data_IF_395701414157
#
_entry.id   IF_395701414157
#
_cell.length_a   1.000
_cell.length_b   1.000
_cell.length_c   1.000
_cell.angle_alpha   90.00
_cell.angle_beta   90.00
_cell.angle_gamma   90.00
#
_symmetry.space_group_name_H-M   'P 1'
#
loop_
_entity.id
_entity.type
_entity.pdbx_description
1 polymer ?
#
# COMPACT_ATOMS: atom_id res chain seq x y z
N UNK A 1 34.49 4.41 -9.83
CA UNK A 1 33.33 4.71 -10.54
C UNK A 1 32.35 3.26 -10.83
N UNK A 2 30.83 3.23 -9.97
CA UNK A 2 30.16 2.21 -9.73
C UNK A 2 29.57 1.76 -11.53
N UNK A 3 29.34 0.66 -12.00
CA UNK A 3 28.80 0.39 -13.20
C UNK A 3 27.77 0.37 -12.82
N UNK A 4 27.11 0.53 -14.43
CA UNK A 4 25.34 0.60 -14.28
C UNK A 4 24.88 -1.18 -14.03
N UNK A 5 24.09 -1.41 -13.14
CA UNK A 5 23.21 -2.64 -13.08
C UNK A 5 22.38 -2.05 -14.45
N UNK A 6 22.51 -2.98 -15.33
CA UNK A 6 21.74 -3.32 -16.70
C UNK A 6 21.79 -2.14 -17.09
N UNK A 7 22.86 -1.08 -17.60
CA UNK A 7 22.72 0.20 -18.03
C UNK A 7 21.63 1.60 -17.20
N UNK A 8 21.16 1.06 -16.04
CA UNK A 8 20.27 1.93 -14.95
C UNK A 8 21.53 2.80 -14.13
N UNK A 9 21.43 3.94 -14.15
CA UNK A 9 22.52 4.17 -13.03
C UNK A 9 22.00 4.15 -11.18
N UNK A 10 23.12 3.66 -10.69
CA UNK A 10 23.04 3.34 -9.04
C UNK A 10 22.08 4.26 -8.67
N UNK A 11 22.19 5.92 -8.82
CA UNK A 11 21.47 6.44 -8.31
C UNK A 11 19.53 6.49 -8.16
N UNK A 12 19.61 5.35 -9.08
CA UNK A 12 17.92 4.78 -9.33
C UNK A 12 17.20 3.91 -8.52
N UNK A 13 18.17 3.63 -7.60
CA UNK A 13 17.92 2.09 -6.71
C UNK A 13 17.99 2.48 -5.61
N UNK A 14 18.26 4.48 -5.08
CA UNK A 14 18.27 5.31 -3.46
C UNK A 14 17.23 4.87 -3.17
N UNK A 15 16.96 4.40 -1.68
CA UNK A 15 15.60 4.99 -0.99
C UNK A 15 15.43 6.43 -0.96
N UNK A 16 13.84 6.54 -1.16
CA UNK A 16 13.76 7.89 -1.16
C UNK A 16 13.48 8.46 -2.66
N UNK A 17 14.30 7.90 -3.65
CA UNK A 17 14.14 8.22 -5.02
C UNK A 17 12.54 8.35 -5.54
N UNK A 18 12.28 7.21 -5.25
CA UNK A 18 10.71 6.92 -5.82
C UNK A 18 9.61 7.95 -5.16
N UNK A 19 9.54 8.38 -3.96
CA UNK A 19 9.06 9.24 -2.98
C UNK A 19 9.59 11.40 -4.23
N UNK A 20 11.09 11.08 -4.49
CA UNK A 20 10.92 12.47 -4.65
C UNK A 20 10.45 12.53 -6.13
N UNK A 21 10.67 11.26 -7.42
CA UNK A 21 9.62 11.28 -8.42
C UNK A 21 8.46 11.28 -8.43
N UNK A 22 7.49 10.97 -7.63
CA UNK A 22 5.95 11.05 -7.52
C UNK A 22 5.33 12.61 -7.08
N UNK A 23 6.40 13.14 -5.98
CA UNK A 23 6.06 14.39 -5.57
C UNK A 23 6.67 15.69 -6.59
N UNK A 24 7.40 15.12 -8.01
CA UNK A 24 7.59 15.78 -8.68
C UNK A 24 9.30 16.65 -8.20
N UNK A 25 10.07 16.31 -7.70
CA UNK A 25 11.12 16.74 -7.48
C UNK A 25 12.27 16.29 -7.84
N UNK A 26 12.02 14.84 -8.68
CA UNK A 26 13.13 14.17 -9.58
C UNK A 26 12.31 13.80 -10.75
N UNK A 27 13.15 13.72 -11.67
CA UNK A 27 12.78 13.07 -12.75
C UNK A 27 12.23 11.94 -13.06
N UNK A 28 11.04 10.66 -13.37
CA UNK A 28 11.19 9.80 -13.73
C UNK A 28 12.24 9.13 -14.43
N UNK A 29 12.53 7.58 -13.52
CA UNK A 29 13.95 7.09 -13.97
C UNK A 29 13.53 6.62 -15.38
N UNK A 30 15.17 6.05 -15.99
CA UNK A 30 15.25 6.37 -17.51
C UNK A 30 14.67 5.01 -17.81
N UNK A 31 14.36 3.60 -17.20
CA UNK A 31 13.33 2.97 -17.39
C UNK A 31 11.61 2.96 -17.65
N UNK A 32 11.44 3.77 -16.85
CA UNK A 32 9.53 4.92 -16.90
C UNK A 32 9.76 5.66 -18.10
N UNK A 33 10.54 5.92 -19.13
CA UNK A 33 10.87 7.15 -19.59
C UNK A 33 10.44 8.65 -19.52
N UNK A 34 9.33 9.20 -19.96
CA UNK A 34 8.76 10.50 -19.75
C UNK A 34 7.49 10.03 -18.80
N UNK A 35 7.60 8.95 -18.23
CA UNK A 35 5.73 9.39 -17.93
C UNK A 35 6.00 8.05 -16.40
N UNK A 36 5.59 8.54 -15.30
CA UNK A 36 5.48 7.77 -13.93
C UNK A 36 4.78 6.33 -14.35
N UNK A 37 5.30 5.91 -13.97
CA UNK A 37 4.67 4.27 -13.82
C UNK A 37 4.56 3.57 -12.36
N UNK A 38 2.83 3.01 -12.40
CA UNK A 38 2.69 2.68 -11.10
C UNK A 38 3.39 2.11 -10.09
N UNK A 39 4.66 1.08 -10.22
CA UNK A 39 5.48 0.50 -9.77
C UNK A 39 6.11 1.79 -8.74
N UNK A 40 6.35 3.05 -9.88
CA UNK A 40 7.31 4.37 -8.74
C UNK A 40 5.97 4.92 -7.49
N UNK A 41 4.88 4.63 -7.77
CA UNK A 41 3.93 4.97 -6.98
C UNK A 41 4.25 4.10 -5.92
N UNK A 42 4.01 2.62 -5.74
CA UNK A 42 3.63 1.42 -4.93
C UNK A 42 5.41 1.83 -4.33
N UNK A 43 6.26 2.19 -4.71
CA UNK A 43 8.08 1.95 -4.18
C UNK A 43 7.68 3.36 -3.53
N UNK A 44 7.23 4.51 -3.89
CA UNK A 44 7.52 5.38 -2.86
C UNK A 44 6.30 5.61 -1.74
N UNK A 45 5.39 5.01 -2.20
CA UNK A 45 4.25 4.85 -0.72
C UNK A 45 4.91 3.33 0.21
N UNK A 46 6.10 2.95 -0.27
CA UNK A 46 6.84 1.75 0.74
C UNK A 46 7.63 2.51 1.87
N UNK A 47 8.98 3.38 0.78
CA UNK A 47 9.84 4.72 1.03
C UNK A 47 8.67 5.19 2.34
N UNK A 48 7.93 5.79 1.86
CA UNK A 48 7.26 6.77 2.75
C UNK A 48 6.49 6.42 4.02
N UNK A 49 5.89 5.13 3.87
CA UNK A 49 5.45 4.52 5.06
C UNK A 49 7.29 3.55 6.09
N UNK A 50 7.78 3.30 5.18
CA UNK A 50 9.26 2.56 6.08
C UNK A 50 9.73 4.38 7.11
N UNK A 51 9.74 5.50 6.29
CA UNK A 51 10.01 6.58 7.20
C UNK A 51 8.91 6.85 8.01
N UNK A 52 8.02 7.46 7.57
CA UNK A 52 6.72 7.42 8.91
C UNK A 52 6.73 6.12 10.54
N UNK A 53 7.38 4.71 9.86
CA UNK A 53 7.33 4.44 11.19
C UNK A 53 8.77 4.38 12.26
N UNK A 54 9.95 5.07 11.38
CA UNK A 54 11.35 5.47 11.54
C UNK A 54 10.58 6.89 12.08
N UNK A 55 10.02 7.49 12.19
CA UNK A 55 10.04 9.04 12.28
C UNK A 55 8.80 8.90 13.95
N UNK A 56 7.77 8.34 14.01
CA UNK A 56 6.98 8.00 14.65
C UNK A 56 7.63 7.46 15.95
N UNK A 57 8.67 6.10 16.24
CA UNK A 57 8.99 5.39 16.74
C UNK A 57 10.49 6.84 17.38
N UNK A 58 11.06 7.22 16.81
CA UNK A 58 11.88 8.56 17.65
C UNK A 58 11.20 9.69 18.36
N UNK A 59 10.15 9.64 18.10
CA UNK A 59 9.16 10.59 18.86
C UNK A 59 8.53 9.63 20.04
N UNK A 60 7.94 8.61 19.84
CA UNK A 60 7.47 7.83 20.86
C UNK A 60 8.78 7.40 22.37
N UNK A 61 9.34 6.74 21.64
CA UNK A 61 10.78 6.97 22.40
C UNK A 61 11.35 8.07 23.00
N UNK A 62 11.77 9.34 22.75
CA UNK A 62 12.11 10.44 23.08
C UNK A 62 10.79 10.78 23.95
N UNK A 63 9.56 11.06 23.91
CA UNK A 63 8.29 11.29 24.66
C UNK A 63 7.84 10.68 25.42
N UNK A 64 7.47 9.49 25.09
CA UNK A 64 6.90 8.14 25.40
C UNK A 64 7.34 6.94 25.95
N UNK A 65 8.49 6.97 26.24
CA UNK A 65 8.88 5.48 26.70
C UNK A 65 7.99 4.81 27.74
N UNK A 66 7.21 5.19 28.37
CA UNK A 66 6.34 4.37 29.51
C UNK A 66 5.60 3.71 28.49
N UNK A 67 5.25 4.00 27.34
CA UNK A 67 3.94 3.35 26.35
C UNK A 67 4.82 2.59 25.53
N UNK A 68 6.30 2.38 25.03
CA UNK A 68 7.23 1.69 24.39
C UNK A 68 7.51 0.53 25.23
N UNK A 69 7.65 0.55 26.76
CA UNK A 69 7.60 -0.01 27.84
C UNK A 69 6.20 -1.44 28.34
N UNK A 70 5.78 -0.67 28.11
CA UNK A 70 4.29 -1.31 28.88
C UNK A 70 3.15 -0.43 27.52
N UNK A 71 2.70 -1.78 27.03
CA UNK A 71 1.38 -1.64 25.76
C UNK A 71 0.99 -2.96 25.94
N UNK A 72 -0.08 -3.25 25.38
CA UNK A 72 -1.23 -4.22 25.33
C UNK A 72 -0.95 -5.20 24.05
N UNK A 73 0.07 -4.80 22.79
CA UNK A 73 0.54 -5.27 22.13
C UNK A 73 2.02 -6.36 22.67
N UNK A 74 2.79 -5.65 23.33
CA UNK A 74 4.27 -6.49 23.79
C UNK A 74 3.49 -7.42 24.94
N UNK A 75 2.16 -7.07 25.67
CA UNK A 75 2.20 -7.76 26.66
C UNK A 75 1.37 -9.33 25.84
N UNK A 76 0.46 -8.91 24.69
CA UNK A 76 0.58 -10.22 23.90
C UNK A 76 1.29 -11.10 22.93
N UNK A 77 2.27 -10.31 22.43
CA UNK A 77 3.34 -10.78 21.56
C UNK A 77 5.04 -11.19 22.12
N UNK A 78 4.94 -10.58 23.41
CA UNK A 78 6.38 -10.61 24.29
C UNK A 78 7.13 -9.71 23.37
N UNK A 79 7.10 -8.69 22.21
CA UNK A 79 8.13 -7.92 22.01
C UNK A 79 6.79 -6.71 21.44
N UNK A 80 8.00 -5.35 20.99
CA UNK A 80 7.57 -4.01 20.72
C UNK A 80 7.20 -4.13 18.75
N UNK A 81 6.02 -4.37 18.16
CA UNK A 81 5.21 -4.60 17.08
C UNK A 81 5.54 -2.89 16.79
N UNK A 82 6.30 -2.59 15.36
CA UNK A 82 6.11 -0.86 14.81
C UNK A 82 4.95 -0.42 14.96
N UNK A 83 3.82 -0.89 15.07
CA UNK A 83 2.49 -0.11 15.36
C UNK A 83 2.49 1.17 16.61
N UNK A 84 3.21 0.16 17.88
CA UNK A 84 3.26 0.51 19.29
C UNK A 84 4.20 2.17 18.77
N UNK A 85 4.79 2.69 18.18
CA UNK A 85 5.38 3.77 17.79
C UNK A 85 4.30 4.68 17.08
N UNK A 86 2.95 4.44 16.72
CA UNK A 86 1.47 5.31 16.35
C UNK A 86 0.85 5.42 17.65
N UNK A 87 0.41 4.86 18.73
CA UNK A 87 -0.38 5.23 19.16
C UNK A 87 0.09 6.19 20.30
N UNK A 88 0.93 6.83 20.53
CA UNK A 88 0.89 8.21 21.84
C UNK A 88 0.90 9.48 21.28
N UNK A 89 0.74 10.71 21.85
CA UNK A 89 1.06 11.94 21.47
C UNK A 89 2.55 12.26 21.80
N UNK A 90 3.74 13.10 20.88
CA UNK A 90 2.47 13.92 19.79
C UNK A 90 3.15 12.74 18.51
N UNK A 91 3.85 11.75 18.74
CA UNK A 91 4.01 10.53 17.43
C UNK A 91 2.77 10.46 16.49
N UNK A 92 1.40 10.20 17.03
CA UNK A 92 0.21 10.08 16.17
C UNK A 92 0.11 11.14 14.95
N UNK A 93 0.03 12.27 16.03
CA UNK A 93 -0.34 13.63 15.23
C UNK A 93 0.49 13.66 13.84
N UNK A 94 2.07 13.69 14.11
CA UNK A 94 3.39 13.52 12.71
C UNK A 94 3.11 12.67 12.26
N UNK A 95 2.64 11.23 12.89
CA UNK A 95 2.58 10.19 12.07
C UNK A 95 1.35 10.31 10.61
N UNK A 96 0.34 10.72 11.18
CA UNK A 96 -0.87 10.46 10.65
C UNK A 96 -0.63 12.07 9.25
N UNK A 97 -0.15 13.09 9.50
CA UNK A 97 0.26 13.90 8.71
C UNK A 97 1.35 13.97 7.41
N UNK A 98 2.60 12.83 7.94
CA UNK A 98 3.07 11.75 7.13
C UNK A 98 2.26 10.96 6.40
N UNK A 99 1.12 9.72 6.88
CA UNK A 99 0.02 9.20 6.38
C UNK A 99 -0.47 9.44 5.21
N UNK A 100 -1.18 10.70 4.89
CA UNK A 100 -1.11 11.33 4.12
C UNK A 100 -0.68 11.29 2.70
N UNK A 101 0.46 11.51 2.91
CA UNK A 101 1.64 11.57 1.89
C UNK A 101 1.68 10.23 1.33
N UNK A 102 2.11 9.29 2.22
CA UNK A 102 2.00 7.98 2.07
C UNK A 102 0.29 7.54 1.41
N UNK A 103 -0.66 7.96 1.72
CA UNK A 103 -1.59 7.36 1.25
C UNK A 103 -1.89 8.19 -0.19
N UNK A 104 -1.54 9.20 -0.22
CA UNK A 104 -1.75 9.72 -1.95
C UNK A 104 -1.22 9.19 -2.63
N UNK A 105 -0.03 8.77 -2.10
CA UNK A 105 1.09 7.51 -3.32
C UNK A 105 0.47 5.92 -3.60
N UNK A 106 -0.87 5.26 -2.20
CA UNK A 106 -0.89 4.21 -2.64
C UNK A 106 -2.39 4.58 -2.96
N UNK A 107 -2.97 5.58 -3.52
CA UNK A 107 -4.12 5.54 -4.45
C UNK A 107 -3.87 6.36 -5.64
N UNK A 108 -2.73 6.88 -5.77
CA UNK A 108 -2.20 7.24 -7.33
C UNK A 108 -1.72 5.53 -7.54
N UNK A 109 -0.92 4.78 -6.95
CA UNK A 109 -0.52 3.28 -7.26
C UNK A 109 -1.76 2.68 -7.96
N UNK A 110 -2.87 2.50 -7.49
CA UNK A 110 -4.19 1.47 -7.62
C UNK A 110 -4.99 2.58 -9.01
N UNK A 111 -4.84 3.62 -8.75
CA UNK A 111 -5.35 4.35 -10.20
C UNK A 111 -4.80 3.95 -11.35
N UNK A 112 -3.56 4.27 -11.35
CA UNK A 112 -2.37 4.37 -12.40
C UNK A 112 -2.54 2.67 -12.76
N UNK A 113 -2.55 1.80 -11.95
CA UNK A 113 -2.18 0.79 -12.24
C UNK A 113 -3.31 0.03 -12.95
N UNK A 114 -4.97 0.41 -12.26
CA UNK A 114 -6.10 0.28 -12.98
C UNK A 114 -6.15 0.78 -14.42
N UNK A 115 -5.89 1.76 -14.64
CA UNK A 115 -5.45 2.63 -15.98
C UNK A 115 -4.93 1.65 -17.29
N UNK A 116 -3.25 1.21 -16.48
CA UNK A 116 -2.39 0.20 -16.97
C UNK A 116 -3.30 -1.17 -17.63
N UNK A 117 -3.69 -1.46 -16.26
CA UNK A 117 -4.50 -2.82 -16.89
C UNK A 117 -5.30 -3.22 -17.90
N UNK A 118 -6.00 -1.86 -17.66
CA UNK A 118 -6.99 -1.58 -18.99
C UNK A 118 -6.55 -1.32 -20.42
N UNK A 119 -5.62 -0.67 -20.91
CA UNK A 119 -4.51 -0.61 -21.81
C UNK A 119 -3.99 -1.62 -22.16
N UNK A 120 -3.44 -2.37 -21.06
CA UNK A 120 -2.63 -3.66 -21.15
C UNK A 120 -3.56 -4.77 -21.90
N UNK A 121 -4.85 -5.04 -21.39
CA UNK A 121 -5.51 -5.66 -21.74
C UNK A 121 -6.07 -5.09 -23.33
N UNK A 122 -6.49 -3.89 -23.71
CA UNK A 122 -6.61 -3.37 -24.84
C UNK A 122 -5.64 -4.07 -25.97
N UNK A 123 -3.89 -3.27 -25.54
CA UNK A 123 -3.01 -4.60 -26.22
C UNK A 123 -2.73 -5.83 -26.71
N UNK A 124 -3.85 -6.64 -25.86
CA UNK A 124 -3.88 -8.20 -25.55
C UNK A 124 -2.96 -8.56 -25.25
N UNK A 125 -2.01 -7.90 -24.74
CA UNK A 125 -1.01 -8.44 -23.65
C UNK A 125 -0.96 -9.18 -22.59
N UNK A 126 -2.01 -9.31 -21.86
CA UNK A 126 -2.78 -9.39 -20.57
C UNK A 126 -4.02 -10.63 -20.96
N UNK A 127 -3.76 -12.20 -20.19
CA UNK A 127 -5.11 -12.50 -20.53
C UNK A 127 -6.21 -12.08 -19.25
N UNK A 128 -7.38 -12.58 -19.89
CA UNK A 128 -8.75 -12.05 -19.02
C UNK A 128 -8.97 -12.72 -17.46
N UNK A 129 -8.09 -13.74 -16.99
CA UNK A 129 -7.83 -14.17 -15.87
C UNK A 129 -6.95 -12.98 -14.65
N UNK A 130 -6.12 -12.82 -15.85
CA UNK A 130 -4.73 -12.13 -15.16
C UNK A 130 -5.21 -10.66 -15.19
N UNK A 131 -6.16 -9.65 -16.24
CA UNK A 131 -6.83 -8.91 -15.67
C UNK A 131 -7.78 -8.53 -14.51
N UNK A 132 -8.67 -9.60 -14.88
CA UNK A 132 -9.33 -9.63 -13.40
C UNK A 132 -9.00 -9.83 -12.28
N UNK A 133 -7.52 -10.65 -11.94
CA UNK A 133 -6.77 -10.24 -10.58
C UNK A 133 -5.87 -9.00 -10.61
N UNK A 134 -5.32 -8.37 -11.69
CA UNK A 134 -5.13 -7.21 -11.23
C UNK A 134 -5.87 -6.17 -10.93
N UNK A 135 -7.39 -6.33 -11.44
CA UNK A 135 -8.13 -5.05 -11.28
C UNK A 135 -8.77 -5.27 -9.79
N UNK A 136 -8.98 -6.88 -9.34
CA UNK A 136 -9.48 -7.21 -7.94
C UNK A 136 -8.67 -6.83 -7.36
N UNK A 137 -7.02 -6.60 -7.07
CA UNK A 137 -6.26 -6.46 -6.55
C UNK A 137 -5.76 -4.93 -5.89
N UNK A 138 -6.18 -4.17 -6.99
CA UNK A 138 -6.21 -2.60 -6.84
C UNK A 138 -7.01 -2.21 -6.25
N UNK A 139 -8.57 -2.71 -6.10
CA UNK A 139 -9.98 -3.05 -5.47
C UNK A 139 -9.32 -2.74 -4.11
N UNK A 140 -8.93 -3.98 -3.95
CA UNK A 140 -9.09 -4.51 -2.19
C UNK A 140 -7.55 -3.71 -1.58
N UNK A 141 -6.71 -3.23 -2.48
CA UNK A 141 -5.59 -2.23 -2.17
C UNK A 141 -6.03 -0.87 -1.71
N UNK A 142 -7.26 0.07 -2.36
CA UNK A 142 -7.38 1.20 -1.93
C UNK A 142 -8.48 0.88 -1.01
N UNK A 143 -9.22 -0.31 -0.90
CA UNK A 143 -10.19 -0.64 0.52
C UNK A 143 -8.95 -0.97 1.87
N UNK A 144 -8.19 -1.71 1.60
CA UNK A 144 -7.38 -1.85 2.36
C UNK A 144 -6.34 -0.64 2.96
N UNK A 145 -6.11 -0.01 2.23
CA UNK A 145 -5.36 1.39 2.98
C UNK A 145 -6.35 2.14 3.87
N UNK A 146 -7.24 2.35 3.20
CA UNK A 146 -8.56 3.20 3.89
C UNK A 146 -9.10 2.70 5.17
N UNK A 147 -9.12 0.85 5.38
CA UNK A 147 -9.11 0.72 6.41
C UNK A 147 -8.13 0.18 7.71
N UNK A 148 -6.50 -0.07 7.10
CA UNK A 148 -5.92 0.54 7.49
C UNK A 148 -5.63 1.89 8.37
N UNK A 149 -6.45 3.02 7.68
CA UNK A 149 -6.18 4.37 8.39
C UNK A 149 -6.80 4.38 9.70
N UNK A 150 -7.87 3.09 9.93
CA UNK A 150 -8.47 3.06 11.71
C UNK A 150 -7.31 2.90 12.77
N UNK A 151 -6.29 2.44 12.22
CA UNK A 151 -5.05 2.36 12.94
C UNK A 151 -4.56 3.67 14.05
N UNK A 152 -5.20 5.08 13.66
CA UNK A 152 -4.47 6.21 13.90
C UNK A 152 -5.87 6.24 14.81
N UNK A 153 -6.79 5.92 14.66
CA UNK A 153 -8.37 6.16 15.76
C UNK A 153 -8.56 4.92 16.54
N UNK A 154 -8.32 4.02 16.33
CA UNK A 154 -8.28 2.74 17.22
C UNK A 154 -7.30 2.47 18.21
N UNK A 155 -7.23 2.93 19.33
CA UNK A 155 -5.36 2.86 20.26
C UNK A 155 -5.77 1.40 20.67
N UNK A 156 -4.35 0.61 20.80
CA UNK A 156 -4.52 -1.20 21.48
C UNK A 156 -5.32 -1.05 22.69
N UNK A 157 -4.86 0.09 23.71
CA UNK A 157 -5.93 0.17 25.00
C UNK A 157 -7.28 0.35 24.48
N UNK A 158 -8.33 0.80 23.60
CA UNK A 158 -9.59 0.43 23.22
C UNK A 158 -10.03 -0.51 22.85
N UNK A 159 -9.33 -1.10 21.80
CA UNK A 159 -9.95 -2.02 21.35
C UNK A 159 -8.18 -3.45 20.72
N UNK A 160 -7.85 -4.17 20.77
CA UNK A 160 -6.30 -4.70 20.69
C UNK A 160 -7.08 -5.41 19.52
N UNK A 161 -7.86 -6.02 19.47
CA UNK A 161 -8.42 -6.71 17.45
C UNK A 161 -8.54 -5.21 16.65
N UNK A 162 -9.34 -4.45 17.32
CA UNK A 162 -9.76 -3.30 16.59
C UNK A 162 -8.60 -2.33 15.77
N UNK A 163 -7.57 -2.73 16.48
CA UNK A 163 -5.97 -2.22 16.11
C UNK A 163 -5.34 -3.04 15.39
N UNK A 164 -5.08 -4.31 15.69
CA UNK A 164 -4.09 -4.74 14.49
C UNK A 164 -4.66 -5.25 13.14
N UNK A 165 -6.05 -6.01 13.57
CA UNK A 165 -6.79 -6.50 12.70
C UNK A 165 -6.42 -5.92 10.98
N UNK A 166 -6.95 -4.14 11.06
CA UNK A 166 -6.28 -3.40 9.96
C UNK A 166 -5.21 -3.54 9.28
N UNK A 167 -4.14 -3.71 10.18
CA UNK A 167 -2.62 -3.70 10.09
C UNK A 167 -2.71 -5.26 9.25
N UNK A 168 -3.23 -6.40 10.01
CA UNK A 168 -3.20 -7.24 9.22
C UNK A 168 -3.35 -7.85 7.96
N UNK A 169 -5.12 -7.01 7.56
CA UNK A 169 -5.51 -6.84 6.33
C UNK A 169 -4.64 -5.92 5.77
N UNK A 170 -3.69 -5.20 5.95
CA UNK A 170 -2.97 -4.41 4.91
C UNK A 170 -1.89 -5.05 4.80
N UNK A 171 -1.28 -5.99 5.47
CA UNK A 171 -0.20 -6.82 5.31
C UNK A 171 0.03 -8.06 3.96
N UNK A 172 -1.68 -8.70 3.69
CA UNK A 172 -2.10 -9.63 3.14
C UNK A 172 -2.16 -9.07 1.83
N UNK A 173 -3.02 -7.62 2.03
CA UNK A 173 -3.27 -7.04 0.67
C UNK A 173 -2.34 -6.44 -0.03
N UNK A 174 -1.23 -6.05 0.56
CA UNK A 174 -0.45 -5.67 0.01
C UNK A 174 0.57 -6.78 -0.35
N UNK A 175 0.67 -7.71 0.26
CA UNK A 175 1.31 -9.17 -0.18
C UNK A 175 0.64 -9.73 -1.66
N UNK A 176 -0.58 -9.63 -1.76
CA UNK A 176 -1.40 -10.26 -3.21
C UNK A 176 -1.00 -9.06 -4.03
N UNK A 177 -0.85 -7.99 -3.85
CA UNK A 177 -0.45 -6.83 -4.90
C UNK A 177 0.90 -6.83 -5.58
N UNK A 178 1.71 -7.19 -4.14
CA UNK A 178 3.25 -7.33 -4.88
C UNK A 178 3.08 -9.32 -5.79
N UNK A 179 2.28 -10.10 -4.94
CA UNK A 179 2.27 -10.93 -6.23
C UNK A 179 1.63 -10.47 -7.38
N UNK A 180 0.95 -10.00 -7.54
CA UNK A 180 0.03 -9.68 -8.36
C UNK A 180 1.41 -8.69 -9.44
N UNK A 181 2.10 -7.84 -9.06
CA UNK A 181 2.74 -7.06 -9.98
C UNK A 181 3.96 -8.04 -10.13
N UNK A 182 4.84 -8.79 -9.60
CA UNK A 182 5.79 -9.74 -9.91
C UNK A 182 5.19 -10.61 -10.67
N UNK A 183 3.77 -11.15 -11.15
CA UNK A 183 3.66 -12.50 -11.63
C UNK A 183 2.73 -11.57 -13.22
N UNK A 184 2.90 -10.53 -13.63
CA UNK A 184 2.42 -9.72 -14.69
C UNK A 184 3.44 -9.45 -15.67
N UNK A 185 4.43 -9.18 -14.60
CA UNK A 185 5.98 -8.86 -14.96
C UNK A 185 6.50 -10.12 -16.10
N UNK A 186 6.84 -9.60 -17.40
CA UNK A 186 7.62 -10.40 -18.37
C UNK A 186 9.11 -10.79 -17.46
N UNK A 187 9.96 -9.90 -17.05
CA UNK A 187 11.04 -8.97 -16.67
C UNK A 187 11.46 -9.48 -15.38
N UNK A 188 10.52 -10.51 -14.56
CA UNK A 188 11.17 -10.08 -12.72
C UNK A 188 12.61 -11.12 -12.88
N UNK A 189 13.22 -10.36 -12.43
CA UNK A 189 14.90 -10.88 -12.06
C UNK A 189 15.01 -12.03 -11.04
N UNK A 190 15.69 -12.70 -11.48
CA UNK A 190 16.36 -14.01 -10.33
C UNK A 190 15.71 -13.15 -8.65
N UNK A 191 16.46 -12.46 -8.84
CA UNK A 191 17.09 -11.21 -7.47
C UNK A 191 15.30 -10.78 -7.15
N UNK A 192 14.62 -10.41 -7.93
CA UNK A 192 13.38 -10.78 -8.11
C UNK A 192 12.68 -11.61 -7.14
N UNK A 193 13.14 -12.79 -8.11
CA UNK A 193 11.62 -13.81 -7.60
C UNK A 193 12.11 -14.20 -6.29
N UNK A 194 13.74 -13.78 -6.24
CA UNK A 194 14.47 -14.21 -4.51
C UNK A 194 13.98 -13.52 -3.21
N UNK A 195 13.23 -11.85 -3.69
CA UNK A 195 12.98 -11.43 -3.02
C UNK A 195 11.64 -11.42 -2.73
N UNK A 196 10.88 -11.92 -3.95
CA UNK A 196 9.39 -12.42 -3.56
C UNK A 196 9.13 -13.58 -3.09
N UNK A 197 10.00 -14.65 -2.58
CA UNK A 197 9.26 -15.86 -2.07
C UNK A 197 10.05 -15.94 -0.61
N UNK A 198 10.80 -14.54 -0.56
CA UNK A 198 11.31 -14.19 0.80
C UNK A 198 9.96 -13.69 1.79
N UNK A 199 9.59 -12.40 0.89
CA UNK A 199 8.65 -11.14 1.48
C UNK A 199 7.31 -12.11 1.30
N UNK A 200 6.72 -12.93 0.33
CA UNK A 200 5.58 -13.67 1.02
C UNK A 200 5.54 -14.84 1.76
N UNK A 201 6.88 -15.14 1.88
CA UNK A 201 6.57 -16.20 2.87
C UNK A 201 6.62 -15.16 4.72
N UNK A 202 7.23 -14.50 4.92
CA UNK A 202 7.25 -13.54 5.96
C UNK A 202 5.59 -12.89 6.12
N UNK A 203 4.60 -12.12 4.68
CA UNK A 203 3.63 -11.64 4.68
C UNK A 203 2.50 -12.50 5.38
N UNK A 204 2.98 -13.86 4.82
CA UNK A 204 1.70 -14.99 4.99
C UNK A 204 2.01 -15.37 6.41
N UNK A 205 3.55 -15.32 6.94
CA UNK A 205 3.05 -16.46 8.65
C UNK A 205 2.90 -14.87 9.70
N UNK A 206 3.72 -13.45 9.26
CA UNK A 206 3.42 -12.77 10.47
C UNK A 206 1.71 -12.67 11.06
N UNK A 207 1.27 -12.33 10.00
CA UNK A 207 -0.40 -12.26 10.73
C UNK A 207 -0.83 -13.92 11.48
N UNK A 208 -0.62 -14.99 10.95
CA UNK A 208 -0.96 -16.06 11.27
C UNK A 208 0.10 -16.30 13.16
N UNK A 209 0.74 -16.17 12.92
CA UNK A 209 1.79 -15.27 14.26
C UNK A 209 1.39 -14.30 15.27
N UNK A 210 0.20 -13.42 14.73
CA UNK A 210 -0.24 -12.42 15.74
C UNK A 210 -1.77 -13.01 16.08
N UNK A 211 -2.26 -13.57 15.00
CA UNK A 211 -3.47 -14.15 15.38
C UNK A 211 -3.20 -15.60 16.27
N UNK A 212 -2.63 -16.25 16.67
CA UNK A 212 -2.28 -17.30 17.33
C UNK A 212 -2.16 -16.89 18.61
N UNK A 213 -0.72 -16.04 19.13
CA UNK A 213 -0.37 -15.11 19.74
C UNK A 213 -1.71 -14.75 20.82
N UNK A 214 -2.53 -14.11 20.05
CA UNK A 214 -3.41 -13.55 20.58
C UNK A 214 -4.93 -14.40 21.40
N UNK A 215 -4.85 -15.34 20.38
CA UNK A 215 -5.93 -16.46 20.68
C UNK A 215 -4.65 -16.81 21.84
N UNK A 216 -3.61 -17.67 22.09
CA UNK A 216 -2.70 -18.31 22.81
C UNK A 216 -2.98 -17.40 24.11
N UNK A 217 -2.89 -16.03 24.43
CA UNK A 217 -2.84 -15.07 25.43
C UNK A 217 -4.43 -15.12 26.41
N UNK A 218 -4.98 -15.27 25.05
CA UNK A 218 -6.28 -15.57 25.84
C UNK A 218 -6.83 -16.76 26.59
N UNK A 219 -6.47 -17.68 26.22
CA UNK A 219 -6.07 -18.97 26.30
C UNK A 219 -5.86 -19.35 27.86
N UNK A 220 -4.73 -18.71 28.16
CA UNK A 220 -3.56 -18.89 28.95
C UNK A 220 -3.75 -17.84 30.47
N UNK A 221 -4.84 -17.31 30.36
CA UNK A 221 -5.56 -16.10 31.17
C UNK A 221 -4.50 -14.68 31.27
N UNK A 222 -3.90 -14.86 30.30
CA UNK A 222 -3.51 -13.25 30.35
C UNK A 222 -1.94 -13.66 30.83
N UNK A 223 -1.05 -14.61 30.21
CA UNK A 223 0.21 -14.43 31.16
C UNK A 223 0.85 -13.85 30.29
N UNK A 224 1.30 -12.30 30.71
CA UNK A 224 2.39 -11.11 30.04
C UNK A 224 3.60 -11.84 29.23
N UNK A 225 3.55 -11.51 27.89
CA UNK A 225 5.05 -11.92 27.14
C UNK A 225 4.95 -13.72 26.98
N UNK A 226 3.99 -14.74 27.64
CA UNK A 226 4.05 -16.16 26.59
C UNK A 226 3.30 -16.09 25.87
N UNK A 227 4.03 -16.50 24.45
CA UNK A 227 3.32 -16.59 23.53
C UNK A 227 3.35 -17.92 22.73
N UNK A 228 2.36 -18.36 22.28
CA UNK A 228 2.71 -19.74 21.06
C UNK A 228 3.50 -20.20 20.42
N UNK A 229 4.39 -19.13 19.96
CA UNK A 229 5.60 -19.32 19.42
C UNK A 229 6.83 -18.67 20.25
N UNK A 230 8.06 -18.28 19.92
CA UNK A 230 8.95 -18.00 20.78
C UNK A 230 8.83 -16.16 20.52
N UNK A 231 9.25 -15.20 21.49
CA UNK A 231 8.16 -13.65 20.90
C UNK A 231 9.52 -13.45 19.72
N UNK A 232 10.72 -13.55 19.94
CA UNK A 232 12.35 -13.44 18.96
C UNK A 232 11.28 -14.15 17.77
N UNK A 233 10.63 -15.28 17.18
CA UNK A 233 9.95 -15.57 15.94
C UNK A 233 9.53 -14.08 15.10
N UNK A 234 8.53 -13.74 15.95
CA UNK A 234 7.66 -12.92 15.57
C UNK A 234 8.06 -11.44 15.41
N UNK A 235 8.78 -10.94 16.56
CA UNK A 235 9.47 -9.89 16.03
C UNK A 235 10.94 -9.95 14.98
N UNK A 236 11.49 -11.01 14.91
CA UNK A 236 12.28 -11.19 13.66
C UNK A 236 11.02 -11.28 12.21
N UNK A 237 10.36 -11.59 12.18
CA UNK A 237 9.50 -11.43 11.00
C UNK A 237 8.39 -10.34 11.01
N UNK A 238 8.24 -9.77 11.74
CA UNK A 238 7.55 -8.28 12.02
C UNK A 238 8.79 -7.30 11.58
N UNK A 239 10.34 -7.32 12.03
CA UNK A 239 11.25 -6.41 11.68
C UNK A 239 11.64 -6.41 10.04
N UNK A 240 11.24 -7.79 10.02
CA UNK A 240 11.75 -8.83 8.27
C UNK A 240 11.16 -7.62 7.55
N UNK A 241 9.51 -7.71 7.87
CA UNK A 241 8.44 -7.09 6.58
C UNK A 241 8.60 -5.80 7.31
N UNK A 242 9.06 -5.08 8.03
CA UNK A 242 8.85 -3.47 8.04
C UNK A 242 10.46 -3.01 7.06
N UNK A 243 11.72 -4.02 6.74
CA UNK A 243 12.92 -3.78 5.96
C UNK A 243 12.30 -4.25 4.90
N UNK A 244 11.20 -5.12 4.51
CA UNK A 244 11.41 -5.29 3.01
C UNK A 244 10.37 -4.19 2.40
N UNK A 245 9.73 -3.42 2.84
CA UNK A 245 9.01 -2.07 2.74
C UNK A 245 10.42 -0.89 1.61
N UNK A 246 11.20 -0.36 2.41
CA UNK A 246 11.66 0.05 1.55
C UNK A 246 12.74 -0.59 0.02
N UNK A 247 13.03 -1.80 0.71
CA UNK A 247 13.48 -2.64 -0.60
C UNK A 247 12.63 -3.01 -1.48
N UNK A 248 11.36 -2.37 -1.79
CA UNK A 248 10.31 -2.82 -2.72
C UNK A 248 11.63 -1.95 -3.75
N UNK A 249 12.18 -0.68 -3.67
CA UNK A 249 12.57 0.17 -4.78
C UNK A 249 13.95 -0.43 -5.12
N UNK A 250 14.29 -2.03 -4.68
CA UNK A 250 15.75 -2.35 -5.14
C UNK A 250 15.20 -3.94 -6.52
N UNK A 251 14.09 -4.31 -5.85
CA UNK A 251 13.38 -5.76 -6.11
C UNK A 251 12.27 -5.41 -7.41
N UNK A 252 11.48 -4.09 -7.54
CA UNK A 252 10.32 -4.36 -8.37
C UNK A 252 10.92 -3.47 -9.61
N UNK A 253 10.79 -3.88 -10.96
CA UNK A 253 11.00 -3.23 -12.15
C UNK A 253 10.16 -3.24 -12.96
N UNK A 254 10.58 -2.01 -13.88
CA UNK A 254 9.35 -1.80 -14.34
C UNK A 254 9.31 -2.75 -16.26
N UNK A 255 8.11 -3.22 -16.40
CA UNK A 255 8.26 -3.72 -18.04
C UNK A 255 7.89 -2.87 -18.84
N UNK A 256 8.75 -3.22 -20.20
CA UNK A 256 8.45 -2.23 -21.06
C UNK A 256 7.38 -2.33 -22.19
N UNK A 257 6.32 -3.28 -21.99
CA UNK A 257 5.06 -3.08 -22.44
C UNK A 257 4.21 -2.50 -21.55
N UNK A 258 4.54 -2.12 -19.99
CA UNK A 258 4.06 -1.37 -19.01
C UNK A 258 4.21 0.18 -19.46
N UNK A 259 5.49 0.61 -19.58
CA UNK A 259 5.62 1.48 -20.55
C UNK A 259 4.56 2.17 -21.00
N UNK A 260 4.89 1.25 -22.60
CA UNK A 260 4.14 1.65 -24.22
C UNK A 260 2.78 2.20 -23.53
N UNK A 261 2.03 0.87 -22.48
CA UNK A 261 0.54 1.73 -21.99
C UNK A 261 0.71 2.95 -21.40
N UNK A 262 1.34 3.01 -20.61
CA UNK A 262 1.20 4.38 -19.95
C UNK A 262 1.30 5.19 -20.46
N UNK A 263 2.14 5.10 -21.44
CA UNK A 263 2.42 6.32 -22.64
C UNK A 263 1.21 7.04 -23.91
N UNK A 264 0.62 5.15 -24.09
CA UNK A 264 -0.64 5.37 -24.16
C UNK A 264 -2.43 6.58 -24.18
N UNK A 265 -1.91 5.54 -22.49
CA UNK A 265 -3.12 6.20 -21.12
C UNK A 265 -2.32 8.15 -21.17
N UNK A 266 -1.39 8.47 -21.17
CA UNK A 266 -1.05 9.50 -21.18
C UNK A 266 -1.62 10.63 -22.06
N UNK A 267 -1.34 10.14 -23.18
CA UNK A 267 -1.21 10.24 -24.53
C UNK A 267 -3.04 10.76 -24.50
N UNK A 268 -4.07 9.83 -24.61
CA UNK A 268 -5.34 9.98 -24.47
C UNK A 268 -5.94 10.81 -23.34
N UNK A 269 -5.39 10.83 -22.27
CA UNK A 269 -5.61 12.09 -21.08
C UNK A 269 -4.97 13.36 -21.68
N UNK A 270 -4.28 13.56 -22.14
CA UNK A 270 -3.75 15.23 -22.84
C UNK A 270 -4.96 15.09 -24.29
N UNK A 271 -5.56 14.25 -24.82
CA UNK A 271 -6.30 14.45 -25.96
C UNK A 271 -7.83 14.78 -25.26
N UNK A 272 -8.26 14.12 -24.61
CA UNK A 272 -9.55 14.22 -23.85
C UNK A 272 -9.51 15.68 -22.64
N UNK A 273 -8.32 16.20 -22.18
CA UNK A 273 -8.08 17.54 -21.66
C UNK A 273 -8.50 18.35 -22.51
N UNK A 274 -7.88 18.60 -24.08
CA UNK A 274 -7.53 19.49 -25.45
C UNK A 274 -9.35 19.49 -25.98
N UNK A 275 -9.80 18.23 -25.96
CA UNK A 275 -11.18 18.25 -26.38
C UNK A 275 -12.20 18.95 -25.39
N UNK A 276 -12.10 18.90 -24.18
CA UNK A 276 -12.80 19.02 -23.00
C UNK A 276 -12.38 20.66 -22.64
N UNK A 277 -11.48 21.02 -22.75
CA UNK A 277 -10.96 22.62 -22.79
C UNK A 277 -11.70 23.43 -23.75
N UNK A 278 -11.74 22.64 -24.88
CA UNK A 278 -12.19 22.93 -26.70
C UNK A 278 -14.07 22.99 -26.62
N UNK A 279 -14.39 22.17 -25.81
CA UNK A 279 -15.61 21.97 -25.47
C UNK A 279 -16.30 23.56 -24.77
N UNK A 280 -15.21 24.00 -23.86
CA UNK A 280 -16.08 24.67 -22.77
C UNK A 280 -15.69 26.26 -23.24
N UNK A 281 -14.59 26.58 -24.54
CA UNK A 281 -14.74 27.28 -24.92
C UNK A 281 -15.40 27.60 -25.97
N UNK A 282 -16.31 26.52 -26.65
CA UNK A 282 -17.05 26.65 -27.72
C UNK A 282 -18.77 26.46 -27.38
N UNK A 283 -18.70 26.67 -25.71
CA UNK A 283 -20.27 26.35 -25.63
C UNK A 283 -20.76 28.21 -25.50
N UNK A 284 -21.94 28.48 -26.50
CA UNK A 284 -22.88 29.42 -26.29
C UNK A 284 -23.83 29.05 -25.22
N UNK A 285 -23.64 30.41 -24.19
CA UNK A 285 -24.67 30.14 -22.78
C UNK A 285 -26.38 30.28 -23.10
N UNK A 286 -26.66 30.02 -24.21
CA UNK A 286 -27.85 30.05 -24.68
C UNK A 286 -28.16 28.43 -24.38
N UNK A 287 -27.67 27.50 -24.48
CA UNK A 287 -28.37 25.65 -24.58
C UNK A 287 -27.19 25.15 -24.27
N UNK A 288 -27.35 25.19 -22.67
CA UNK A 288 -26.73 24.30 -21.58
C UNK A 288 -27.78 23.19 -21.12
N UNK A 289 -27.58 21.75 -21.94
CA UNK A 289 -28.57 20.60 -21.36
C UNK A 289 -28.20 20.18 -19.79
N UNK A 290 -28.84 20.42 -18.87
CA UNK A 290 -28.92 20.38 -17.81
C UNK A 290 -27.49 18.90 -17.80
N UNK A 291 -26.88 18.62 -16.44
CA UNK A 291 -26.03 17.51 -16.50
C UNK A 291 -27.25 16.74 -16.32
N UNK A 292 -26.73 15.76 -17.22
CA UNK A 292 -27.77 14.23 -17.61
C UNK A 292 -27.38 13.33 -16.53
N UNK A 293 -28.34 12.77 -15.62
CA UNK A 293 -28.43 11.62 -14.17
C UNK A 293 -27.58 10.52 -14.80
N UNK A 294 -27.47 10.31 -16.06
CA UNK A 294 -26.65 9.26 -16.96
C UNK A 294 -25.44 8.30 -16.29
N UNK A 295 -24.64 9.21 -15.52
CA UNK A 295 -23.59 8.31 -14.69
C UNK A 295 -23.55 8.63 -13.56
N UNK A 296 -24.81 9.22 -12.88
CA UNK A 296 -25.63 9.34 -11.41
C UNK A 296 -25.74 7.27 -10.91
N UNK A 297 -26.28 6.72 -11.65
CA UNK A 297 -25.98 5.13 -11.68
C UNK A 297 -24.60 4.37 -11.39
N UNK A 298 -23.71 4.75 -12.07
CA UNK A 298 -22.52 4.60 -12.25
C UNK A 298 -21.77 4.98 -10.68
N UNK A 299 -22.03 5.96 -10.02
CA UNK A 299 -21.34 6.80 -9.06
C UNK A 299 -21.87 5.66 -8.01
N UNK A 300 -22.94 5.85 -7.63
CA UNK A 300 -23.67 5.57 -6.21
C UNK A 300 -23.62 3.60 -6.62
N UNK A 301 -23.34 3.14 -7.36
CA UNK A 301 -23.26 1.83 -7.47
C UNK A 301 -21.73 1.77 -7.00
N UNK A 302 -20.91 2.15 -7.54
CA UNK A 302 -18.94 2.68 -7.21
C UNK A 302 -18.99 2.50 -5.76
N UNK A 303 -20.06 3.35 -5.04
CA UNK A 303 -20.21 3.89 -3.33
C UNK A 303 -20.81 2.81 -2.89
N UNK A 304 -21.85 2.25 -3.43
CA UNK A 304 -22.75 1.10 -2.65
C UNK A 304 -22.21 -0.15 -2.84
N UNK A 305 -21.05 -0.96 -3.83
CA UNK A 305 -20.72 -1.92 -3.56
C UNK A 305 -19.15 -1.64 -2.80
N UNK A 306 -18.28 -0.05 -2.65
CA UNK A 306 -16.83 -0.16 -1.58
C UNK A 306 -17.50 -0.10 -0.34
N UNK A 307 -19.37 0.39 0.04
CA UNK A 307 -20.00 0.83 1.13
C UNK A 307 -20.10 -1.04 1.73
N UNK A 308 -20.75 -1.76 1.17
CA UNK A 308 -20.90 -3.14 1.19
C UNK A 308 -19.93 -3.90 1.58
N UNK A 309 -18.64 -3.78 0.99
CA UNK A 309 -17.13 -4.44 1.12
C UNK A 309 -16.99 -3.92 2.42
N UNK A 310 -17.01 -2.65 2.90
CA UNK A 310 -16.61 -1.99 4.04
C UNK A 310 -17.45 -2.53 4.96
N UNK A 311 -18.74 -2.31 5.32
CA UNK A 311 -19.56 -2.87 6.28
C UNK A 311 -19.93 -4.49 6.13
N UNK A 312 -19.17 -5.01 5.04
CA UNK A 312 -18.80 -6.66 5.41
C UNK A 312 -17.58 -7.16 6.66
N UNK A 313 -16.66 -6.02 5.73
CA UNK A 313 -15.30 -6.29 6.74
C UNK A 313 -15.95 -6.03 8.33
N UNK A 314 -16.16 -4.52 8.48
CA UNK A 314 -16.80 -4.28 9.84
C UNK A 314 -17.80 -5.08 10.78
N UNK A 315 -18.63 -6.02 9.61
CA UNK A 315 -19.66 -6.60 10.47
C UNK A 315 -18.90 -8.03 10.99
N UNK A 316 -17.64 -8.58 9.92
CA UNK A 316 -17.46 -9.73 10.46
C UNK A 316 -16.35 -9.63 11.68
N UNK A 317 -15.75 -8.54 11.34
CA UNK A 317 -14.65 -8.28 12.55
C UNK A 317 -15.21 -7.65 13.91
N UNK A 318 -16.29 -6.96 14.12
CA UNK A 318 -16.56 -6.60 15.56
C UNK A 318 -18.11 -7.02 16.01
N UNK A 319 -18.62 -7.62 15.07
CA UNK A 319 -19.89 -8.52 15.70
C UNK A 319 -20.04 -10.20 15.43
N UNK A 320 -18.64 -10.69 15.89
CA UNK A 320 -18.39 -11.80 16.03
C UNK A 320 -16.93 -12.35 16.72
N UNK A 321 -16.90 -11.16 17.15
CA UNK A 321 -15.91 -11.37 18.06
C UNK A 321 -16.57 -10.51 19.97
#
# INVERSE_FOLDING_TARGET
>A
MAKSIDGIPWTDFVPGRATLVVLGLAKPRKDEGDVVQPESYFMASSELLGFLFVVVWLISYANNYGVINNNPIKDRLGYNNFCVGLDSEPAKNVGEVLFMVCYYSCIRYAVTNLQRSFEVRRMGNISAPMFVFSVFTDIQWLLSISIFALVWVIDPWMAMYGHTLPFIGFIYVRYVSVLAMMLQSSQTTFKGWVFLVFYCTISAMLPMYYLSSFAYFTETNHDVGDTLFPWWVGMSMDYAWFGCLPSCSLFIHIDPVYKVAMQEVMKQSVKDDIENVGSLLVKNPATDPHLTIRDLPKVILAVMFNGILVYGFFMAVFFNS
#
